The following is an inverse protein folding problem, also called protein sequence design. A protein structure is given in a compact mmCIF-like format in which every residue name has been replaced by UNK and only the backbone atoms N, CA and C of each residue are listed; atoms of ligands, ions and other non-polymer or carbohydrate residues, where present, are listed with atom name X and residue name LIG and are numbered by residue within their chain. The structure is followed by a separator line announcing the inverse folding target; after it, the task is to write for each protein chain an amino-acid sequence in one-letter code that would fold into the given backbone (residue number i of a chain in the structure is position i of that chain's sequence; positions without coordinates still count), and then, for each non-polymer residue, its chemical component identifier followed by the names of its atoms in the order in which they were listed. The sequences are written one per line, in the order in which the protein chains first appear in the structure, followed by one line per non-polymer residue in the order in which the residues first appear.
data_IF_229613871707
#
_entry.id   IF_229613871707
#
_cell.length_a   1.000
_cell.length_b   1.000
_cell.length_c   1.000
_cell.angle_alpha   90.00
_cell.angle_beta   90.00
_cell.angle_gamma   90.00
#
_symmetry.space_group_name_H-M   'P 1'
#
loop_
_entity.id
_entity.type
_entity.pdbx_description
1 polymer ?
#
# COMPACT_ATOMS: atom_id res chain seq x y z
N UNK A 1 -12.39 11.86 0.90
CA UNK A 1 -11.69 12.81 0.68
C UNK A 1 -12.19 13.97 1.43
N UNK A 2 -11.65 14.29 2.76
CA UNK A 2 -11.06 15.22 3.73
C UNK A 2 -10.31 16.14 3.66
N UNK A 3 -9.96 16.81 2.55
CA UNK A 3 -9.42 18.17 2.62
C UNK A 3 -9.51 19.10 3.97
N UNK A 4 -9.18 18.50 4.95
CA UNK A 4 -9.30 19.63 5.91
C UNK A 4 -8.12 21.08 5.65
N UNK A 5 -8.76 21.83 5.08
CA UNK A 5 -8.05 22.96 5.13
C UNK A 5 -8.08 23.59 3.61
N UNK A 6 -9.87 24.21 3.10
CA UNK A 6 -9.75 24.94 1.88
C UNK A 6 -9.49 24.41 0.41
N UNK A 7 -10.17 24.68 -0.35
CA UNK A 7 -10.02 24.26 -1.97
C UNK A 7 -8.81 25.27 -2.10
N UNK A 8 -7.89 24.42 -2.17
CA UNK A 8 -6.57 25.13 -3.12
C UNK A 8 -7.18 24.98 -4.30
N UNK A 9 -7.66 25.31 -5.26
CA UNK A 9 -8.76 25.53 -6.58
C UNK A 9 -7.69 24.82 -7.63
N UNK A 10 -8.27 23.41 -8.18
CA UNK A 10 -7.79 23.32 -9.30
C UNK A 10 -8.45 24.03 -10.42
N UNK A 11 -7.72 24.03 -11.60
CA UNK A 11 -8.01 24.76 -12.38
C UNK A 11 -7.88 24.43 -13.77
N UNK A 12 -8.56 24.59 -14.93
CA UNK A 12 -8.11 24.07 -16.51
C UNK A 12 -7.11 24.60 -17.04
N UNK A 13 -6.08 24.89 -17.94
CA UNK A 13 -5.50 25.43 -19.02
C UNK A 13 -6.57 25.60 -20.34
N UNK A 14 -6.06 26.05 -21.03
CA UNK A 14 -6.44 26.05 -22.68
C UNK A 14 -6.28 24.55 -23.62
N UNK A 15 -5.42 23.61 -22.98
CA UNK A 15 -5.31 22.82 -23.39
C UNK A 15 -6.22 21.07 -22.51
N UNK A 16 -6.71 21.86 -21.79
CA UNK A 16 -7.71 21.33 -20.36
C UNK A 16 -6.62 19.95 -20.09
N UNK A 17 -5.54 20.53 -19.60
CA UNK A 17 -4.77 20.43 -18.55
C UNK A 17 -4.89 20.74 -17.23
N UNK A 18 -5.03 19.94 -16.15
CA UNK A 18 -5.32 20.47 -14.75
C UNK A 18 -4.04 21.34 -14.34
N UNK A 19 -4.41 22.45 -13.56
CA UNK A 19 -3.34 23.38 -13.23
C UNK A 19 -3.83 22.80 -11.39
N UNK A 20 -2.48 23.62 -10.50
CA UNK A 20 -2.85 23.50 -8.87
C UNK A 20 -2.74 24.91 -8.74
N UNK A 21 -3.35 25.37 -7.61
CA UNK A 21 -3.33 27.07 -7.28
C UNK A 21 -2.44 27.45 -7.37
N UNK A 22 -1.42 27.12 -7.49
CA UNK A 22 -0.25 27.81 -8.00
C UNK A 22 -0.15 28.62 -9.66
N UNK A 23 -0.67 27.43 -10.07
CA UNK A 23 -0.63 27.48 -12.04
C UNK A 23 0.29 26.51 -12.62
N UNK A 24 1.05 25.24 -11.55
CA UNK A 24 1.68 24.22 -11.72
C UNK A 24 0.93 23.06 -12.51
N UNK A 25 1.69 22.58 -13.66
CA UNK A 25 0.28 21.41 -14.18
C UNK A 25 0.34 20.31 -12.98
N UNK A 26 -0.76 19.86 -13.03
CA UNK A 26 -0.93 18.19 -11.83
C UNK A 26 -0.27 17.20 -12.54
N UNK A 27 1.08 17.22 -12.22
CA UNK A 27 2.00 16.17 -13.28
C UNK A 27 2.29 15.00 -12.08
N UNK A 28 2.67 13.90 -12.49
CA UNK A 28 3.67 13.11 -11.59
C UNK A 28 3.79 11.57 -11.65
N UNK A 29 4.76 10.78 -11.36
CA UNK A 29 5.59 9.61 -11.65
C UNK A 29 4.63 8.53 -10.94
N UNK A 30 4.20 7.65 -11.71
CA UNK A 30 3.55 6.55 -10.93
C UNK A 30 4.85 4.99 -11.77
N UNK A 31 5.19 4.73 -10.10
CA UNK A 31 6.46 3.68 -10.21
C UNK A 31 5.47 2.33 -10.03
N UNK A 32 6.03 1.43 -10.59
CA UNK A 32 5.79 -0.05 -10.28
C UNK A 32 6.45 -0.87 -10.59
N UNK A 33 6.86 -2.25 -10.09
CA UNK A 33 7.62 -3.73 -10.40
C UNK A 33 7.12 -4.03 -11.97
N UNK A 34 8.07 -4.40 -13.09
CA UNK A 34 7.75 -4.59 -14.06
C UNK A 34 7.85 -6.13 -13.84
N UNK A 35 7.04 -6.78 -14.82
CA UNK A 35 6.64 -7.99 -15.07
C UNK A 35 5.28 -8.60 -14.46
N UNK A 36 4.73 -7.85 -13.79
CA UNK A 36 3.00 -8.03 -13.49
C UNK A 36 2.01 -7.50 -14.26
N UNK A 37 1.63 -8.26 -15.24
CA UNK A 37 0.77 -7.80 -16.31
C UNK A 37 -0.51 -7.02 -15.89
N UNK A 38 -0.93 -8.10 -14.64
CA UNK A 38 -2.07 -7.04 -13.87
C UNK A 38 -1.99 -5.89 -13.60
N UNK A 39 -0.78 -5.35 -13.16
CA UNK A 39 -0.70 -4.20 -12.57
C UNK A 39 -0.27 -3.08 -13.20
N UNK A 40 0.32 -3.29 -14.67
CA UNK A 40 0.75 -2.28 -15.78
C UNK A 40 -0.68 -2.38 -16.51
N UNK A 41 -1.62 -3.55 -16.58
CA UNK A 41 -2.57 -2.88 -16.79
C UNK A 41 -3.47 -1.81 -15.91
N UNK A 42 -3.51 -2.07 -14.63
CA UNK A 42 -4.25 -1.44 -13.78
C UNK A 42 -3.39 0.18 -14.11
N UNK A 43 -2.04 0.15 -13.85
CA UNK A 43 -1.27 1.40 -13.94
C UNK A 43 -1.71 2.17 -15.39
N UNK A 44 -1.95 1.54 -16.76
CA UNK A 44 -2.67 2.23 -17.87
C UNK A 44 -3.64 2.37 -17.70
N UNK A 45 -4.77 1.72 -17.11
CA UNK A 45 -5.95 2.22 -16.70
C UNK A 45 -6.32 3.40 -16.04
N UNK A 46 -5.50 3.97 -15.05
CA UNK A 46 -5.06 4.77 -14.12
C UNK A 46 -5.12 5.90 -14.58
N UNK A 47 -3.77 5.61 -15.99
CA UNK A 47 -3.70 7.19 -16.46
C UNK A 47 -4.00 7.36 -17.73
N UNK A 48 -4.87 6.17 -17.85
CA UNK A 48 -6.27 6.86 -19.01
C UNK A 48 -7.15 7.66 -18.51
N UNK A 49 -7.92 7.51 -17.18
CA UNK A 49 -8.77 7.99 -15.93
C UNK A 49 -8.58 8.99 -15.74
N UNK A 50 -6.98 8.94 -15.07
CA UNK A 50 -6.57 10.27 -14.91
C UNK A 50 -6.64 11.42 -15.87
N UNK A 51 -6.06 11.05 -17.16
CA UNK A 51 -5.91 11.58 -18.52
C UNK A 51 -6.92 12.68 -18.81
N UNK A 52 -8.30 11.78 -18.60
CA UNK A 52 -9.82 12.48 -18.70
C UNK A 52 -9.95 13.83 -17.88
N UNK A 53 -9.45 13.77 -16.19
CA UNK A 53 -8.93 14.65 -15.97
C UNK A 53 -8.19 15.97 -16.09
N UNK A 54 -7.11 15.95 -17.10
CA UNK A 54 -6.34 16.66 -17.56
C UNK A 54 -4.99 16.31 -16.46
N UNK A 55 -4.61 15.51 -15.62
CA UNK A 55 -3.85 14.96 -15.06
C UNK A 55 -2.76 14.27 -16.09
N UNK A 56 -1.64 14.22 -16.04
CA UNK A 56 -0.66 13.99 -16.62
C UNK A 56 0.42 12.96 -15.44
N UNK A 57 0.52 11.58 -15.89
CA UNK A 57 1.74 10.55 -15.45
C UNK A 57 2.47 9.89 -16.25
N UNK A 58 3.42 9.92 -15.42
CA UNK A 58 4.53 9.53 -15.72
C UNK A 58 4.71 8.03 -15.41
N UNK A 59 4.63 6.96 -16.05
CA UNK A 59 4.86 5.60 -15.62
C UNK A 59 5.81 5.50 -15.67
N UNK A 60 6.58 4.29 -14.86
CA UNK A 60 7.50 3.86 -14.82
C UNK A 60 7.75 2.61 -13.93
N UNK A 61 8.08 1.60 -14.77
CA UNK A 61 8.15 -0.05 -14.79
C UNK A 61 9.60 -0.27 -14.20
N UNK A 62 9.80 -0.66 -13.22
CA UNK A 62 10.94 -0.75 -12.61
C UNK A 62 11.84 -2.46 -12.44
N UNK A 63 13.06 -2.96 -12.53
CA UNK A 63 13.39 -3.92 -11.94
C UNK A 63 12.65 -4.41 -10.12
N UNK A 64 12.44 -5.13 -9.99
CA UNK A 64 12.11 -5.04 -8.15
C UNK A 64 12.93 -4.69 -7.51
N UNK A 65 14.46 -4.98 -7.05
CA UNK A 65 15.45 -4.40 -6.71
C UNK A 65 15.75 -2.84 -6.96
N UNK A 66 15.32 -2.30 -7.78
CA UNK A 66 15.37 -0.97 -8.24
C UNK A 66 14.13 -0.14 -7.62
N UNK A 67 13.08 -1.10 -7.60
CA UNK A 67 11.73 -0.21 -7.08
C UNK A 67 12.09 -0.21 -5.88
N UNK A 68 12.32 -1.44 -5.10
CA UNK A 68 12.32 -1.37 -3.30
C UNK A 68 13.56 -0.39 -2.92
N UNK A 69 14.28 -0.32 -3.71
CA UNK A 69 15.35 0.74 -2.77
C UNK A 69 14.97 1.93 -3.61
N UNK A 70 13.92 2.23 -4.64
CA UNK A 70 13.54 3.88 -4.52
C UNK A 70 12.61 3.96 -3.41
N UNK A 71 11.62 3.13 -3.16
CA UNK A 71 10.69 3.25 -1.64
C UNK A 71 11.44 3.36 -0.72
N UNK A 72 12.45 2.59 -0.59
CA UNK A 72 12.79 2.41 1.17
C UNK A 72 14.08 2.83 1.15
N UNK A 73 15.01 3.26 0.73
CA UNK A 73 16.55 3.83 0.81
C UNK A 73 16.36 4.80 0.34
N UNK A 74 16.29 5.66 -1.24
CA UNK A 74 16.14 6.66 -1.90
C UNK A 74 15.32 7.72 -2.00
N UNK A 75 13.68 7.32 -1.78
CA UNK A 75 12.83 8.07 -1.48
C UNK A 75 12.30 9.06 -2.48
N UNK A 76 12.30 8.40 -3.66
CA UNK A 76 12.71 9.38 -4.75
C UNK A 76 11.17 8.35 -5.66
N UNK A 77 10.08 8.99 -5.32
CA UNK A 77 9.04 8.82 -5.78
C UNK A 77 7.63 9.54 -5.66
N UNK A 78 6.94 9.84 -6.51
CA UNK A 78 5.59 10.85 -6.60
C UNK A 78 4.59 9.43 -5.87
N UNK A 79 4.09 8.35 -6.72
CA UNK A 79 3.36 7.77 -6.35
C UNK A 79 4.05 6.18 -6.84
N UNK A 80 3.75 5.49 -6.16
CA UNK A 80 3.96 3.39 -6.81
C UNK A 80 2.18 2.97 -6.64
N UNK A 81 1.86 1.90 -7.61
CA UNK A 81 1.06 0.48 -7.60
C UNK A 81 1.97 -0.35 -7.44
N UNK A 82 1.52 -0.70 -5.85
CA UNK A 82 2.36 -1.89 -5.62
C UNK A 82 1.32 -2.85 -4.18
N UNK A 83 1.70 -3.12 -3.57
CA UNK A 83 1.47 -4.08 -2.29
C UNK A 83 2.08 -4.91 -1.31
N UNK A 84 1.45 -5.31 -0.29
CA UNK A 84 2.22 -5.70 0.75
C UNK A 84 2.17 -7.35 0.63
N UNK A 85 3.11 -8.07 1.33
CA UNK A 85 2.95 -9.55 1.18
C UNK A 85 3.10 -10.21 2.55
N UNK A 86 2.71 -11.19 2.92
CA UNK A 86 2.90 -11.64 4.21
C UNK A 86 2.28 -11.33 5.38
N UNK A 87 0.82 -10.97 5.51
CA UNK A 87 0.18 -10.52 6.28
C UNK A 87 -0.40 -11.69 6.93
N UNK A 88 -0.87 -12.00 8.29
CA UNK A 88 -1.91 -12.83 8.88
C UNK A 88 -3.27 -12.87 8.80
N UNK A 89 -3.84 -13.65 9.35
CA UNK A 89 -5.22 -13.22 9.71
C UNK A 89 -5.44 -12.41 11.08
N UNK A 90 -4.77 -12.44 11.76
CA UNK A 90 -4.38 -11.28 12.47
C UNK A 90 -4.19 -9.54 12.16
N UNK A 91 -4.97 -8.95 12.63
CA UNK A 91 -4.79 -7.44 11.95
C UNK A 91 -3.23 -6.87 12.34
N UNK A 92 -2.51 -7.59 13.51
CA UNK A 92 -1.51 -7.12 13.77
C UNK A 92 -0.18 -7.33 13.08
N UNK A 93 -0.44 -8.41 12.10
CA UNK A 93 0.36 -8.43 11.05
C UNK A 93 0.62 -7.41 10.59
N UNK A 94 -0.33 -6.32 10.38
CA UNK A 94 0.35 -4.89 9.78
C UNK A 94 0.90 -3.77 10.42
N UNK A 95 0.88 -4.18 11.53
CA UNK A 95 1.84 -3.45 12.48
C UNK A 95 3.01 -2.87 11.88
N UNK A 96 4.05 -3.90 11.25
CA UNK A 96 5.22 -3.01 10.38
C UNK A 96 5.14 -2.07 8.99
N UNK A 97 3.43 -1.91 8.98
CA UNK A 97 3.28 -1.07 7.69
C UNK A 97 2.52 0.29 8.85
N UNK A 98 2.16 -0.26 9.72
CA UNK A 98 1.53 0.99 10.16
C UNK A 98 2.03 2.02 11.20
N UNK A 99 3.06 1.25 11.98
CA UNK A 99 3.78 1.83 12.58
C UNK A 99 4.65 2.62 12.63
N UNK A 100 4.85 3.87 12.70
CA UNK A 100 5.87 4.96 12.75
C UNK A 100 7.10 4.53 12.71
N UNK A 101 7.76 3.59 13.21
CA UNK A 101 8.87 2.97 13.07
C UNK A 101 8.65 1.80 12.25
N UNK A 102 7.85 1.40 11.64
CA UNK A 102 7.83 0.48 11.11
C UNK A 102 8.57 0.30 9.47
N UNK A 103 9.81 -1.12 9.38
CA UNK A 103 10.19 -0.97 7.58
C UNK A 103 9.48 -0.68 6.87
N UNK A 104 8.29 -1.20 6.60
CA UNK A 104 7.10 -1.27 5.42
C UNK A 104 6.09 0.47 5.97
N UNK A 105 6.58 1.30 6.52
CA UNK A 105 5.63 2.09 6.92
C UNK A 105 6.25 3.12 5.32
N UNK A 106 5.61 3.25 4.37
CA UNK A 106 5.91 3.78 3.17
C UNK A 106 5.56 5.20 3.07
N UNK A 107 4.67 5.51 3.75
CA UNK A 107 4.31 7.40 3.65
C UNK A 107 5.14 8.01 4.97
N UNK A 108 4.96 9.43 4.49
CA UNK A 108 5.43 10.07 5.53
C UNK A 108 6.95 9.53 6.43
N UNK A 109 7.87 9.14 5.55
CA UNK A 109 9.02 8.87 5.71
C UNK A 109 10.12 9.19 6.55
N UNK A 110 10.20 8.85 7.40
CA UNK A 110 11.91 9.56 8.75
C UNK A 110 12.20 8.53 8.41
N UNK A 111 13.95 9.39 8.93
CA UNK A 111 15.27 8.82 9.16
C UNK A 111 15.02 7.41 9.50
N UNK A 112 15.77 6.16 8.66
CA UNK A 112 15.86 4.72 9.24
C UNK A 112 17.24 5.21 10.30
N UNK A 113 17.26 3.73 11.02
CA UNK A 113 18.79 3.58 11.52
C UNK A 113 19.77 3.72 11.42
N UNK A 114 20.72 4.57 11.56
CA UNK A 114 22.04 5.39 10.67
C UNK A 114 22.18 5.85 9.50
N UNK A 115 20.70 6.79 9.09
CA UNK A 115 20.76 8.20 8.25
C UNK A 115 20.78 8.94 9.34
N UNK A 116 21.35 9.99 8.70
CA UNK A 116 21.38 11.69 9.20
C UNK A 116 19.39 11.99 9.23
N UNK A 117 19.78 12.74 10.30
CA UNK A 117 17.86 13.84 10.16
C UNK A 117 17.83 14.23 8.83
N UNK A 118 16.14 13.99 9.15
CA UNK A 118 15.55 14.71 7.92
C UNK A 118 14.86 15.87 7.94
N UNK A 119 15.33 17.41 8.08
CA UNK A 119 14.83 18.37 8.04
C UNK A 119 13.64 18.81 7.84
N UNK A 120 12.69 19.01 9.52
CA UNK A 120 11.29 19.05 9.61
C UNK A 120 10.67 18.03 9.20
N UNK A 121 11.00 16.87 9.13
CA UNK A 121 10.17 15.80 9.29
C UNK A 121 9.46 15.52 10.68
N UNK A 122 8.39 15.42 10.33
CA UNK A 122 7.58 15.05 11.77
C UNK A 122 6.75 13.17 11.95
N UNK A 123 6.27 12.76 12.38
CA UNK A 123 5.10 12.22 12.56
C UNK A 123 4.37 12.75 12.37
N UNK A 124 2.77 12.24 12.06
CA UNK A 124 1.95 12.87 11.77
C UNK A 124 0.81 12.56 13.45
N UNK A 125 0.00 13.23 13.62
CA UNK A 125 -0.73 13.06 14.84
C UNK A 125 -1.57 11.31 14.66
N UNK A 126 -2.36 11.36 13.81
CA UNK A 126 -2.74 10.40 13.16
C UNK A 126 -1.78 9.58 13.09
N UNK A 127 -0.80 9.84 12.58
CA UNK A 127 0.24 8.51 12.12
C UNK A 127 0.58 7.58 13.55
N UNK A 128 0.73 8.58 14.85
CA UNK A 128 1.16 8.23 15.97
C UNK A 128 -0.08 7.70 16.67
N UNK A 129 -1.19 7.97 16.16
CA UNK A 129 -2.74 8.11 16.96
C UNK A 129 -2.79 5.78 16.63
N UNK A 130 -2.45 5.81 15.18
CA UNK A 130 -2.61 4.60 14.58
C UNK A 130 -1.69 3.59 15.11
N UNK A 131 -0.08 4.01 15.31
CA UNK A 131 0.52 2.93 15.82
C UNK A 131 0.37 2.93 17.41
N UNK A 132 -0.60 4.01 18.39
CA UNK A 132 -0.57 3.76 19.41
C UNK A 132 -1.97 2.81 19.78
N UNK A 133 -2.79 3.03 18.89
CA UNK A 133 -3.72 1.83 18.61
C UNK A 133 -3.43 0.21 18.36
N UNK A 134 -2.83 0.04 17.71
CA UNK A 134 -2.00 -1.35 17.18
C UNK A 134 -1.25 -1.54 18.20
N UNK A 135 -0.61 -0.99 19.84
CA UNK A 135 0.15 -1.01 20.54
C UNK A 135 -0.78 -1.40 21.66
N UNK A 136 -1.83 -0.43 21.80
CA UNK A 136 -2.98 -1.27 22.88
C UNK A 136 -3.47 -2.42 22.66
N UNK A 137 -4.30 -2.78 21.31
CA UNK A 137 -4.65 -4.03 20.93
C UNK A 137 -3.46 -5.15 21.13
N UNK A 138 -1.95 -4.85 20.87
CA UNK A 138 -1.51 -6.14 21.30
C UNK A 138 -1.56 -6.80 22.44
N UNK A 139 -1.89 -5.65 23.52
CA UNK A 139 -2.00 -5.88 25.18
C UNK A 139 -3.11 -6.51 25.16
N UNK A 140 -4.36 -6.46 24.49
CA UNK A 140 -5.61 -6.97 24.82
C UNK A 140 -5.79 -8.51 24.68
N UNK A 141 -6.52 -9.07 25.80
CA UNK A 141 -6.69 -10.97 25.59
C UNK A 141 -8.00 -10.56 25.36
N UNK A 142 -9.03 -10.02 25.47
CA UNK A 142 -10.10 -9.94 25.18
C UNK A 142 -10.49 -9.20 23.39
N UNK A 143 -11.10 -10.29 22.75
CA UNK A 143 -11.46 -10.42 21.50
C UNK A 143 -11.88 -9.14 20.98
N UNK A 144 -13.24 -9.16 21.74
CA UNK A 144 -14.14 -7.90 21.16
C UNK A 144 -13.40 -6.49 21.19
N UNK A 145 -12.66 -6.23 22.57
CA UNK A 145 -12.12 -4.81 22.90
C UNK A 145 -10.64 -4.94 21.61
N UNK A 146 -10.14 -5.82 21.66
CA UNK A 146 -9.13 -5.99 20.90
C UNK A 146 -9.11 -5.67 19.27
N UNK A 147 -10.25 -5.88 18.51
CA UNK A 147 -10.80 -5.35 17.51
C UNK A 147 -11.66 -4.09 17.41
N UNK A 148 -12.55 -3.64 18.59
CA UNK A 148 -12.21 -1.82 18.87
C UNK A 148 -11.19 -1.25 18.29
N UNK A 149 -9.68 -1.54 18.85
CA UNK A 149 -8.67 -0.60 18.51
C UNK A 149 -8.52 -0.72 17.06
N UNK A 150 -8.43 -2.09 16.62
CA UNK A 150 -7.90 -2.33 15.37
C UNK A 150 -9.70 -1.49 14.42
N UNK A 151 -10.41 -1.55 14.82
CA UNK A 151 -11.68 -0.48 13.95
C UNK A 151 -11.44 1.02 14.04
N UNK A 152 -11.14 1.18 15.22
CA UNK A 152 -10.53 2.53 15.25
C UNK A 152 -9.61 3.13 14.39
N UNK A 153 -8.25 2.40 14.55
CA UNK A 153 -7.42 2.97 13.54
C UNK A 153 -7.48 2.44 11.69
N UNK A 154 -8.44 1.30 11.96
CA UNK A 154 -9.35 1.48 10.14
C UNK A 154 -9.93 2.62 9.92
N UNK A 155 -10.68 3.42 11.10
CA UNK A 155 -11.24 4.14 10.48
C UNK A 155 -10.69 5.53 10.00
N UNK A 156 -9.38 6.07 11.16
CA UNK A 156 -8.42 7.18 10.60
C UNK A 156 -7.84 6.70 9.21
N UNK A 157 -7.13 5.60 8.88
CA UNK A 157 -6.59 5.12 8.22
C UNK A 157 -7.46 5.49 6.80
N UNK A 158 -8.87 5.02 6.66
CA UNK A 158 -10.02 5.56 6.09
C UNK A 158 -10.24 6.92 5.73
N UNK A 159 -10.17 7.74 6.77
CA UNK A 159 -10.48 9.00 6.78
C UNK A 159 -8.62 10.12 6.02
N UNK A 160 -7.64 9.55 6.45
CA UNK A 160 -6.61 9.94 5.88
C UNK A 160 -6.00 9.35 4.30
N UNK A 161 -6.60 8.72 4.31
CA UNK A 161 -5.98 8.03 2.83
C UNK A 161 -5.10 7.65 2.42
N UNK A 162 -3.40 7.29 3.57
CA UNK A 162 -2.41 7.14 2.75
C UNK A 162 -2.47 6.22 1.87
N UNK A 163 -3.20 5.20 1.80
CA UNK A 163 -3.68 4.48 0.88
C UNK A 163 -4.38 4.26 -0.34
N UNK A 164 -4.77 4.30 -1.51
CA UNK A 164 -6.07 3.91 -2.05
C UNK A 164 -6.09 2.55 -2.36
N UNK A 165 -6.86 1.92 -1.90
CA UNK A 165 -6.80 0.05 -2.35
C UNK A 165 -7.56 -0.05 -3.40
N UNK A 166 -7.05 -1.02 -4.32
CA UNK A 166 -7.42 -1.35 -6.03
C UNK A 166 -8.32 -2.28 -6.00
N UNK A 167 -7.56 -3.37 -5.45
CA UNK A 167 -8.23 -4.77 -5.46
C UNK A 167 -7.98 -5.50 -4.48
N UNK A 168 -8.74 -6.06 -3.51
CA UNK A 168 -8.74 -7.34 -2.86
C UNK A 168 -8.73 -8.87 -3.93
N UNK A 169 -7.71 -9.26 -4.43
CA UNK A 169 -7.58 -10.44 -5.48
C UNK A 169 -8.29 -11.98 -4.91
N UNK A 170 -8.63 -12.53 -6.01
CA UNK A 170 -8.53 -13.41 -5.91
C UNK A 170 -8.03 -14.60 -6.42
N UNK A 171 -7.12 -15.49 -5.54
CA UNK A 171 -5.91 -16.78 -5.64
C UNK A 171 -7.00 -17.56 -6.48
N UNK A 172 -6.19 -18.21 -7.15
CA UNK A 172 -6.18 -19.43 -8.49
C UNK A 172 -4.71 -20.14 -8.56
N UNK A 173 -5.01 -21.63 -7.44
CA UNK A 173 -4.02 -22.26 -8.14
C UNK A 173 -4.02 -23.46 -8.85
N UNK A 174 -3.71 -23.75 -9.66
CA UNK A 174 -3.77 -24.70 -10.82
C UNK A 174 -2.64 -25.86 -10.35
N UNK A 175 -3.76 -27.04 -9.95
CA UNK A 175 -2.57 -28.61 -9.17
C UNK A 175 -3.11 -29.34 -10.10
N UNK A 176 -1.65 -30.47 -10.27
CA UNK A 176 -2.05 -31.79 -10.90
C UNK A 176 -3.15 -32.61 -10.56
N UNK A 177 -3.71 -33.30 -10.85
CA UNK A 177 -4.81 -34.17 -10.71
C UNK A 177 -4.05 -35.10 -9.50
N UNK A 178 -3.19 -35.62 -9.72
CA UNK A 178 -2.12 -36.79 -9.01
C UNK A 178 -1.74 -36.50 -7.46
N UNK A 179 -1.82 -35.22 -7.62
CA UNK A 179 -1.45 -34.89 -6.30
C UNK A 179 -2.37 -34.41 -5.22
N UNK A 180 -2.61 -35.27 -4.21
CA UNK A 180 -3.70 -35.50 -3.38
C UNK A 180 -3.21 -35.11 -2.04
N UNK A 181 -4.14 -35.16 -1.28
CA UNK A 181 -4.10 -34.35 0.10
C UNK A 181 -4.15 -32.91 0.66
N UNK A 182 -4.37 -32.29 -0.58
CA UNK A 182 -4.88 -31.05 -0.54
C UNK A 182 -5.26 -29.91 0.27
N UNK A 183 -5.11 -29.31 1.14
CA UNK A 183 -5.54 -28.86 2.35
C UNK A 183 -5.40 -26.94 1.38
N UNK A 184 -6.87 -26.75 1.16
CA UNK A 184 -7.02 -25.41 0.95
C UNK A 184 -6.77 -24.15 2.10
N UNK A 185 -6.34 -22.77 1.75
CA UNK A 185 -6.40 -22.27 2.72
C UNK A 185 -6.59 -20.62 2.44
N UNK A 186 -6.92 -19.75 3.18
CA UNK A 186 -7.08 -18.24 2.93
C UNK A 186 -5.77 -17.50 2.59
N UNK A 187 -4.97 -18.43 3.48
CA UNK A 187 -3.73 -17.54 4.00
C UNK A 187 -2.58 -17.68 2.88
N UNK A 188 -2.38 -18.69 1.97
CA UNK A 188 -1.34 -19.63 0.94
C UNK A 188 -1.83 -20.02 -0.05
N UNK A 189 -1.24 -20.47 -0.81
CA UNK A 189 -1.58 -21.73 -2.13
C UNK A 189 -0.84 -22.55 -1.42
N UNK A 190 -1.80 -24.26 -2.18
CA UNK A 190 -2.00 -25.20 -1.81
C UNK A 190 -0.88 -26.12 -1.44
N UNK A 191 0.23 -25.45 -0.86
CA UNK A 191 1.58 -26.11 -0.26
C UNK A 191 2.06 -25.86 1.16
N UNK A 192 1.06 -25.23 1.61
CA UNK A 192 0.87 -24.82 3.12
C UNK A 192 0.82 -26.06 4.26
N UNK A 193 0.12 -27.01 3.43
CA UNK A 193 0.49 -28.70 4.41
C UNK A 193 1.54 -29.78 3.20
N UNK A 194 2.50 -29.20 2.56
CA UNK A 194 3.38 -29.90 2.18
C UNK A 194 3.77 -31.39 2.23
N UNK A 195 3.47 -31.28 3.98
CA UNK A 195 4.32 -32.95 4.90
C UNK A 195 3.07 -33.96 4.23
N UNK A 196 1.96 -33.25 4.33
CA UNK A 196 0.43 -34.47 3.96
C UNK A 196 0.44 -34.69 2.60
N UNK A 197 0.85 -34.14 1.86
CA UNK A 197 1.06 -34.19 0.08
C UNK A 197 0.90 -35.44 -0.12
N UNK A 198 0.41 -36.44 -1.23
CA UNK A 198 1.11 -37.03 -1.98
C UNK A 198 0.85 -37.49 -3.18
N UNK A 199 1.85 -38.23 -4.12
CA UNK A 199 1.55 -38.17 -5.39
C UNK A 199 0.98 -39.47 -5.65
N UNK A 200 -0.46 -39.35 -6.19
CA UNK A 200 -0.57 -40.70 -6.80
C UNK A 200 -0.14 -41.25 -7.87
N UNK A 201 0.06 -42.32 -8.12
CA UNK A 201 0.79 -43.36 -9.56
C UNK A 201 -0.70 -43.02 -10.70
#
# INVERSE_FOLDING_TARGET
MGFKNGPKSFKYNQNDELLDSEGNKVEFTLLSSAGRKVREQMATQINQDLGKLGIKINMQFLSFNTYVRKLSLSRDWDAYLGGFTGGSIEPHGGYNIWSVNGRLHTFNQGPQPGEEEIKGWKVNDWEQEIDDLYIQASQVLDEDKRKEFYGQAQQIIAEELPFIYMVNPLEFDAIRDRIKGINYTELSGGFWNLYELKIAE
#
